data_IF_291329917620
#
_entry.id   IF_291329917620
#
_cell.length_a   1.000
_cell.length_b   1.000
_cell.length_c   1.000
_cell.angle_alpha   90.00
_cell.angle_beta   90.00
_cell.angle_gamma   90.00
#
_symmetry.space_group_name_H-M   'P 1'
#
loop_
_entity.id
_entity.type
_entity.pdbx_description
1 polymer ?
#
# COMPACT_ATOMS: atom_id res chain seq x y z
N UNK A 1 22.41 0.18 0.14
CA UNK A 1 24.10 -0.15 -0.11
C UNK A 1 24.98 0.84 0.77
N UNK A 2 25.87 -0.03 1.52
CA UNK A 2 26.75 0.77 2.68
C UNK A 2 27.29 2.09 2.16
N UNK A 3 28.05 2.08 0.70
CA UNK A 3 28.37 3.25 0.39
C UNK A 3 27.58 4.43 0.20
N UNK A 4 26.15 4.39 -0.36
CA UNK A 4 25.19 5.33 0.23
C UNK A 4 24.89 6.00 1.60
N UNK A 5 24.69 4.41 2.37
CA UNK A 5 24.74 4.71 3.51
C UNK A 5 25.96 5.82 4.18
N UNK A 6 26.85 5.26 3.86
CA UNK A 6 28.29 6.10 4.27
C UNK A 6 28.11 7.51 3.46
N UNK A 7 27.65 7.62 2.35
CA UNK A 7 27.68 9.15 1.74
C UNK A 7 26.88 9.90 2.18
N UNK A 8 25.59 9.27 2.77
CA UNK A 8 24.86 10.26 3.63
C UNK A 8 24.94 10.41 5.07
N UNK A 9 26.03 9.33 5.95
CA UNK A 9 26.12 10.13 6.64
C UNK A 9 27.76 10.68 7.26
N UNK A 10 29.02 10.74 6.38
CA UNK A 10 29.95 11.49 6.12
C UNK A 10 29.45 12.67 5.42
N UNK A 11 28.85 12.97 4.51
CA UNK A 11 28.32 14.32 3.88
C UNK A 11 26.63 14.81 4.02
N UNK A 12 26.08 13.88 4.65
CA UNK A 12 24.89 14.64 4.96
C UNK A 12 23.64 14.43 3.83
N UNK A 13 24.56 14.28 2.72
CA UNK A 13 23.26 14.06 1.47
C UNK A 13 23.08 12.89 0.61
N UNK A 14 22.54 12.74 -0.23
CA UNK A 14 23.13 11.18 -0.92
C UNK A 14 23.73 11.27 -2.47
N UNK A 15 24.43 10.35 -3.04
CA UNK A 15 24.36 10.32 -4.61
C UNK A 15 24.28 10.54 -5.23
N UNK A 16 22.58 10.47 -5.21
CA UNK A 16 22.02 10.67 -6.45
C UNK A 16 20.87 11.66 -5.31
N UNK A 17 20.55 13.34 -5.99
CA UNK A 17 19.06 13.52 -5.87
C UNK A 17 17.95 14.01 -6.70
N UNK A 18 17.21 14.32 -6.14
CA UNK A 18 15.91 14.29 -7.37
C UNK A 18 14.50 13.45 -7.02
N UNK A 19 13.35 13.36 -7.85
CA UNK A 19 12.68 12.18 -8.27
C UNK A 19 12.80 11.41 -7.80
N UNK A 20 12.03 10.09 -7.34
CA UNK A 20 12.62 8.63 -6.96
C UNK A 20 12.86 7.80 -8.34
N UNK A 21 12.60 8.75 -9.35
CA UNK A 21 12.51 8.00 -11.01
C UNK A 21 14.25 8.62 -11.37
N UNK A 22 14.33 10.06 -10.66
CA UNK A 22 15.55 10.80 -10.97
C UNK A 22 17.10 9.71 -10.07
N UNK A 23 16.58 9.65 -9.34
CA UNK A 23 17.12 8.65 -8.03
C UNK A 23 17.54 7.15 -8.91
N UNK A 24 16.29 6.52 -9.15
CA UNK A 24 16.52 5.19 -9.64
C UNK A 24 17.11 4.96 -11.02
N UNK A 25 16.81 6.30 -11.94
CA UNK A 25 17.49 6.42 -13.17
C UNK A 25 19.21 6.55 -12.45
N UNK A 26 19.59 7.74 -12.04
CA UNK A 26 20.99 7.98 -10.72
C UNK A 26 21.42 6.62 -11.04
N UNK A 27 20.72 5.74 -9.91
CA UNK A 27 21.35 4.61 -9.61
C UNK A 27 21.81 3.33 -11.12
N UNK A 28 21.22 3.61 -12.49
CA UNK A 28 21.46 2.62 -13.18
C UNK A 28 22.40 3.21 -14.27
N UNK A 29 22.39 5.15 -14.40
CA UNK A 29 22.91 5.45 -15.82
C UNK A 29 23.89 6.64 -15.24
N UNK A 30 23.65 7.49 -14.05
CA UNK A 30 24.41 9.16 -13.62
C UNK A 30 25.37 8.03 -12.81
N UNK A 31 26.59 9.61 -12.98
CA UNK A 31 27.61 9.74 -11.71
C UNK A 31 27.27 9.87 -10.44
N UNK A 32 27.61 9.13 -9.69
CA UNK A 32 27.17 9.60 -8.30
C UNK A 32 28.11 11.14 -8.34
N UNK A 33 27.23 11.96 -7.82
CA UNK A 33 27.72 13.17 -7.48
C UNK A 33 28.19 12.86 -6.04
N UNK A 34 29.95 12.97 -5.75
CA UNK A 34 30.60 12.80 -4.18
C UNK A 34 31.12 13.74 -4.05
N UNK A 35 30.87 14.97 -4.43
CA UNK A 35 31.18 16.38 -4.30
C UNK A 35 31.29 16.57 -2.39
N UNK A 36 30.21 16.04 -2.11
CA UNK A 36 30.39 15.84 -0.60
C UNK A 36 30.93 15.02 0.57
N UNK A 37 31.77 14.24 0.23
CA UNK A 37 32.81 13.67 0.76
C UNK A 37 34.31 14.15 0.52
N UNK A 38 35.11 13.96 1.19
CA UNK A 38 36.34 14.28 1.24
C UNK A 38 37.33 13.55 0.26
N UNK A 39 38.35 14.51 -0.91
CA UNK A 39 38.69 13.97 -2.31
C UNK A 39 39.40 12.39 -1.94
N UNK A 40 39.66 12.35 -0.71
CA UNK A 40 40.88 10.92 -0.49
C UNK A 40 39.56 9.79 -0.51
N UNK A 41 38.54 10.21 -0.19
CA UNK A 41 37.34 9.29 -0.21
C UNK A 41 36.70 8.67 -1.10
N UNK A 42 36.61 9.48 -1.89
CA UNK A 42 35.91 9.94 -3.36
C UNK A 42 36.07 8.31 -4.01
N UNK A 43 37.28 7.71 -4.65
CA UNK A 43 37.74 6.71 -5.12
C UNK A 43 37.67 5.50 -4.86
N UNK A 44 37.27 5.36 -3.64
CA UNK A 44 37.07 4.02 -3.30
C UNK A 44 35.38 3.57 -2.87
N UNK A 45 34.63 5.03 -2.72
CA UNK A 45 33.24 4.92 -3.14
C UNK A 45 32.76 5.14 -4.26
N UNK A 46 33.55 5.62 -4.94
CA UNK A 46 32.90 5.52 -6.60
C UNK A 46 33.02 4.04 -7.09
N UNK A 47 33.78 3.72 -6.55
CA UNK A 47 34.15 1.97 -7.22
C UNK A 47 33.47 1.12 -6.26
N UNK A 48 32.71 1.46 -5.17
CA UNK A 48 31.55 0.46 -4.75
C UNK A 48 30.08 0.54 -5.00
N UNK A 49 30.16 2.20 -5.59
CA UNK A 49 28.98 2.39 -5.92
C UNK A 49 28.63 2.17 -7.62
N UNK A 50 29.71 1.24 -8.34
CA UNK A 50 29.94 1.11 -9.43
C UNK A 50 28.58 0.28 -10.11
N UNK A 51 28.20 0.63 -11.09
CA UNK A 51 27.11 -0.15 -11.94
C UNK A 51 27.06 -1.86 -12.02
N UNK A 52 28.41 -2.18 -12.01
CA UNK A 52 28.22 -3.42 -12.62
C UNK A 52 28.63 -4.18 -11.42
N UNK A 53 28.36 -5.14 -10.87
CA UNK A 53 28.89 -5.86 -9.88
C UNK A 53 30.25 -6.48 -9.90
N UNK A 54 30.68 -6.82 -11.29
CA UNK A 54 32.15 -7.02 -11.23
C UNK A 54 32.95 -5.89 -10.82
N UNK A 55 32.70 -4.77 -10.56
CA UNK A 55 33.24 -3.36 -10.56
C UNK A 55 33.22 -2.50 -9.46
N UNK A 56 32.67 -3.55 -8.48
CA UNK A 56 32.60 -3.51 -7.13
C UNK A 56 33.63 -3.84 -5.94
N UNK A 57 33.50 -3.61 -4.94
CA UNK A 57 34.16 -4.26 -3.90
C UNK A 57 33.67 -5.63 -3.79
N UNK A 58 34.61 -6.95 -3.35
CA UNK A 58 34.09 -8.16 -3.59
C UNK A 58 33.62 -8.44 -2.04
N UNK A 59 33.64 -7.45 -1.16
CA UNK A 59 33.03 -7.79 0.21
C UNK A 59 32.95 -6.27 0.60
N UNK A 60 31.98 -6.00 1.98
CA UNK A 60 31.90 -4.74 2.92
C UNK A 60 33.29 -4.47 3.50
N UNK A 61 34.23 -4.89 3.92
CA UNK A 61 35.11 -5.25 4.42
C UNK A 61 36.48 -4.42 3.99
N UNK A 62 36.69 -5.13 2.22
CA UNK A 62 37.33 -4.79 1.31
C UNK A 62 37.22 -3.21 1.05
N UNK A 63 36.04 -2.56 1.08
CA UNK A 63 35.60 -1.13 1.39
C UNK A 63 35.88 -0.37 2.18
N UNK A 64 35.57 -0.72 3.13
CA UNK A 64 35.95 -0.17 4.29
C UNK A 64 37.60 0.25 4.85
N UNK A 65 38.39 -0.75 4.27
CA UNK A 65 40.28 -0.50 3.97
C UNK A 65 40.66 0.27 3.29
N UNK A 66 39.93 0.53 2.18
CA UNK A 66 39.76 1.20 1.13
C UNK A 66 39.37 2.54 1.66
N UNK A 67 38.57 2.96 2.57
CA UNK A 67 37.84 4.11 3.02
C UNK A 67 39.79 5.21 3.62
N UNK A 68 40.08 4.27 4.30
CA UNK A 68 41.42 4.61 4.62
C UNK A 68 40.91 4.85 6.19
N UNK A 69 39.98 3.92 6.91
CA UNK A 69 39.48 3.89 8.28
C UNK A 69 40.81 3.32 9.08
N UNK A 70 41.91 3.11 8.61
CA UNK A 70 43.08 2.00 9.23
C UNK A 70 44.32 2.86 9.73
N UNK A 71 43.42 3.37 10.92
CA UNK A 71 44.67 3.40 12.16
C UNK A 71 43.58 1.97 13.15
N UNK A 72 44.81 1.00 12.68
CA UNK A 72 44.48 0.18 14.16
C UNK A 72 44.53 0.33 15.63
N UNK A 73 43.38 0.23 16.06
CA UNK A 73 43.61 0.29 17.32
C UNK A 73 43.78 -0.87 17.82
N UNK A 74 45.30 -0.45 18.14
CA UNK A 74 46.28 -1.61 18.29
C UNK A 74 46.36 -2.85 19.16
N UNK A 75 46.94 -3.69 18.91
CA UNK A 75 47.27 -5.18 19.40
C UNK A 75 46.34 -5.76 20.50
N UNK A 76 45.70 -6.77 19.49
CA UNK A 76 45.24 -7.94 20.02
C UNK A 76 45.71 -8.14 21.28
N UNK A 77 45.29 -8.23 22.61
CA UNK A 77 45.87 -8.69 23.91
C UNK A 77 45.82 -10.22 23.45
N UNK A 78 46.29 -11.10 23.50
CA UNK A 78 46.63 -12.64 23.90
C UNK A 78 45.24 -12.76 24.61
N UNK A 79 44.55 -14.25 23.84
CA UNK A 79 43.47 -14.72 24.96
C UNK A 79 44.27 -15.30 26.58
N UNK A 80 44.21 -14.18 27.23
CA UNK A 80 44.49 -15.06 28.69
C UNK A 80 42.80 -15.66 29.11
N UNK A 81 43.26 -16.87 29.42
CA UNK A 81 42.30 -17.89 29.94
C UNK A 81 42.26 -17.32 31.53
N UNK A 82 41.15 -16.81 31.36
CA UNK A 82 40.53 -16.52 32.95
C UNK A 82 39.83 -17.70 33.50
N UNK A 83 40.52 -18.75 33.69
CA UNK A 83 39.84 -20.00 34.45
C UNK A 83 40.33 -19.36 36.05
N UNK A 84 38.53 -18.53 35.96
CA UNK A 84 38.88 -17.84 37.95
C UNK A 84 37.79 -17.27 37.77
N UNK A 85 36.56 -17.07 37.40
CA UNK A 85 35.31 -15.87 37.79
C UNK A 85 34.14 -16.71 37.81
N UNK A 86 34.10 -18.27 37.51
CA UNK A 86 32.94 -18.98 37.03
C UNK A 86 32.07 -19.31 38.47
N UNK A 87 32.39 -18.94 39.56
CA UNK A 87 31.69 -18.55 41.19
C UNK A 87 30.96 -17.53 41.33
N UNK A 88 31.03 -16.56 41.27
CA UNK A 88 30.85 -15.25 41.86
C UNK A 88 29.38 -14.71 40.57
N UNK A 89 29.43 -14.62 39.70
CA UNK A 89 28.68 -14.05 38.49
C UNK A 89 27.37 -14.94 38.28
N UNK A 90 26.87 -16.49 38.36
CA UNK A 90 26.41 -17.28 38.26
C UNK A 90 25.10 -17.09 39.49
N UNK A 91 25.30 -16.77 40.26
CA UNK A 91 24.51 -16.70 42.26
C UNK A 91 23.45 -15.71 42.10
N UNK A 92 24.18 -14.09 41.29
CA UNK A 92 23.43 -13.29 40.99
C UNK A 92 22.56 -13.50 39.85
N UNK A 93 23.07 -14.28 38.73
CA UNK A 93 21.79 -14.08 37.77
C UNK A 93 21.05 -14.94 37.85
N UNK A 94 20.89 -16.34 39.00
CA UNK A 94 20.17 -17.27 38.76
C UNK A 94 18.80 -16.98 40.06
N UNK A 95 19.18 -15.45 41.04
CA UNK A 95 18.34 -15.06 41.73
C UNK A 95 17.32 -13.84 41.14
N UNK A 96 18.15 -13.40 40.02
CA UNK A 96 16.98 -11.85 39.24
C UNK A 96 16.17 -13.23 38.12
N UNK A 97 16.57 -14.29 37.47
CA UNK A 97 15.47 -14.79 36.78
C UNK A 97 14.34 -15.96 37.38
N UNK A 98 15.06 -16.33 38.78
CA UNK A 98 13.74 -16.50 39.68
C UNK A 98 12.66 -15.83 39.67
N UNK A 99 12.80 -14.62 40.43
CA UNK A 99 12.04 -13.58 40.49
C UNK A 99 11.02 -13.04 39.25
N UNK A 100 11.88 -13.21 38.20
CA UNK A 100 10.83 -12.62 37.21
C UNK A 100 10.22 -14.07 36.46
N UNK A 101 10.64 -15.32 36.95
CA UNK A 101 9.93 -16.49 36.52
C UNK A 101 8.46 -16.76 37.84
N UNK A 102 9.14 -16.16 38.95
CA UNK A 102 7.92 -16.22 40.25
C UNK A 102 6.86 -14.67 39.57
N UNK A 103 7.50 -13.69 39.24
CA UNK A 103 6.51 -12.95 38.89
C UNK A 103 5.50 -13.58 37.63
N UNK A 104 5.89 -13.76 36.37
CA UNK A 104 5.24 -14.09 35.17
C UNK A 104 4.46 -15.57 35.93
N UNK A 105 4.82 -16.41 37.25
CA UNK A 105 4.26 -17.31 37.25
C UNK A 105 2.93 -16.99 38.24
N UNK A 106 3.17 -15.62 39.08
CA UNK A 106 2.14 -15.26 40.03
C UNK A 106 1.02 -14.53 39.24
N UNK A 107 1.72 -14.13 38.17
CA UNK A 107 0.65 -13.13 37.02
C UNK A 107 -0.39 -13.93 36.44
N UNK A 108 0.45 -14.97 35.86
CA UNK A 108 0.04 -16.61 34.83
C UNK A 108 -1.51 -17.26 36.18
N UNK A 109 -0.88 -17.43 37.47
CA UNK A 109 -1.97 -17.81 38.45
C UNK A 109 -2.72 -16.48 38.71
N UNK A 110 -2.56 -15.39 38.62
CA UNK A 110 -3.57 -14.33 39.25
C UNK A 110 -4.45 -14.44 38.01
N UNK A 111 -4.54 -14.74 36.77
CA UNK A 111 -5.14 -14.76 35.60
C UNK A 111 -5.77 -16.04 35.23
N UNK A 112 -5.40 -17.13 36.20
CA UNK A 112 -5.72 -18.56 35.94
C UNK A 112 -6.83 -18.54 37.42
N UNK A 113 -6.88 -17.66 38.39
CA UNK A 113 -8.08 -17.65 39.56
C UNK A 113 -8.74 -17.03 39.50
N UNK A 114 -8.92 -16.09 38.38
CA UNK A 114 -10.08 -15.37 37.38
C UNK A 114 -10.99 -16.54 36.75
N UNK A 115 -9.93 -17.28 36.03
CA UNK A 115 -10.98 -18.19 35.21
C UNK A 115 -11.65 -19.92 36.07
N UNK A 116 -11.31 -19.71 37.55
CA UNK A 116 -11.70 -20.99 38.27
C UNK A 116 -12.93 -20.81 38.69
N UNK A 117 -13.71 -19.35 38.69
CA UNK A 117 -14.44 -18.93 39.83
C UNK A 117 -15.81 -18.70 38.96
N UNK A 118 -16.03 -20.20 37.90
CA UNK A 118 -17.29 -20.20 37.90
C UNK A 118 -17.29 -21.73 36.58
N UNK A 119 -17.54 -22.88 38.16
CA UNK A 119 -17.67 -24.15 37.15
C UNK A 119 -18.01 -24.95 38.62
N UNK A 120 -19.41 -24.30 38.69
CA UNK A 120 -20.75 -25.33 39.24
C UNK A 120 -21.47 -26.28 38.71
N UNK A 121 -20.97 -27.83 38.36
CA UNK A 121 -22.00 -28.86 38.16
C UNK A 121 -21.63 -29.26 40.18
N UNK A 122 -23.66 -29.70 40.60
CA UNK A 122 -23.47 -31.09 39.87
C UNK A 122 -25.26 -31.09 39.43
N UNK A 123 -25.55 -31.69 38.53
CA UNK A 123 -26.96 -32.46 38.98
C UNK A 123 -28.18 -32.11 38.88
N UNK A 124 -28.90 -32.03 37.89
CA UNK A 124 -29.76 -32.90 37.87
C UNK A 124 -30.95 -32.56 36.41
N UNK A 125 -31.25 -33.15 36.03
CA UNK A 125 -32.17 -33.82 34.74
C UNK A 125 -33.73 -33.11 35.32
N UNK A 126 -34.48 -32.33 35.37
CA UNK A 126 -35.75 -31.88 35.36
C UNK A 126 -36.38 -31.84 34.31
N UNK A 127 -37.40 -31.70 33.88
CA UNK A 127 -38.37 -31.96 32.82
C UNK A 127 -39.63 -30.94 33.76
N UNK A 128 -39.42 -29.55 33.21
CA UNK A 128 -40.52 -28.89 33.41
C UNK A 128 -40.34 -27.34 32.78
N UNK A 129 -41.46 -27.32 31.84
CA UNK A 129 -41.96 -26.05 31.08
C UNK A 129 -41.48 -24.54 31.84
N UNK A 130 -40.98 -23.52 31.30
CA UNK A 130 -41.45 -22.69 30.87
C UNK A 130 -40.54 -21.47 30.24
N UNK A 131 -41.54 -21.15 29.11
CA UNK A 131 -41.28 -20.10 28.24
C UNK A 131 -39.84 -19.56 27.43
N UNK A 132 -39.16 -20.10 26.57
CA UNK A 132 -38.08 -19.21 26.03
C UNK A 132 -38.78 -18.08 24.96
N UNK A 133 -38.82 -17.10 25.50
CA UNK A 133 -38.60 -15.85 24.90
C UNK A 133 -37.96 -16.28 23.60
N UNK A 134 -37.90 -16.13 22.46
CA UNK A 134 -37.09 -15.88 21.18
C UNK A 134 -36.72 -14.75 21.26
N UNK A 135 -35.97 -14.02 21.63
CA UNK A 135 -34.99 -12.81 21.38
C UNK A 135 -34.59 -12.86 19.94
N UNK A 136 -35.20 -12.18 19.13
CA UNK A 136 -35.10 -12.39 17.64
C UNK A 136 -34.00 -11.58 17.51
N UNK A 137 -32.73 -12.31 17.65
CA UNK A 137 -31.04 -11.24 17.27
C UNK A 137 -31.52 -11.02 16.00
N UNK A 138 -31.62 -9.44 16.52
CA UNK A 138 -32.14 -8.52 15.22
C UNK A 138 -30.11 -8.48 14.51
N UNK A 139 -29.53 -8.74 13.16
CA UNK A 139 -28.46 -8.86 13.01
C UNK A 139 -27.91 -7.68 12.91
N UNK A 140 -26.76 -7.71 13.92
CA UNK A 140 -26.02 -6.07 13.64
C UNK A 140 -25.20 -6.31 12.29
N UNK A 141 -26.11 -5.26 11.93
CA UNK A 141 -25.45 -5.20 10.69
C UNK A 141 -23.85 -4.32 11.02
N UNK A 142 -23.26 -5.01 10.76
CA UNK A 142 -21.96 -3.99 11.39
C UNK A 142 -21.51 -2.95 9.76
N UNK A 143 -21.26 -1.67 10.28
CA UNK A 143 -20.96 -0.64 9.30
C UNK A 143 -20.38 -0.89 8.18
N UNK A 144 -20.42 -1.12 7.13
CA UNK A 144 -19.22 -1.40 6.00
C UNK A 144 -18.29 0.23 6.19
N UNK A 145 -17.04 -0.19 6.35
CA UNK A 145 -16.41 0.62 6.01
C UNK A 145 -16.53 1.79 5.24
N UNK A 146 -16.75 3.23 4.58
CA UNK A 146 -17.08 4.18 3.44
C UNK A 146 -15.59 3.95 3.05
N UNK A 147 -15.15 3.79 1.57
CA UNK A 147 -14.17 3.84 1.12
C UNK A 147 -13.89 4.79 -0.30
N UNK A 148 -12.78 5.74 -0.44
CA UNK A 148 -12.58 6.16 -1.81
C UNK A 148 -11.57 6.07 -2.29
N UNK A 149 -11.64 6.19 -3.77
CA UNK A 149 -10.11 5.71 -4.15
C UNK A 149 -10.15 6.91 -5.50
N UNK A 150 -8.56 7.20 -4.84
CA UNK A 150 -8.37 8.39 -5.54
C UNK A 150 -7.73 8.50 -6.49
N UNK A 151 -7.38 9.31 -8.12
CA UNK A 151 -6.96 8.97 -8.93
C UNK A 151 -5.42 8.49 -8.81
N UNK A 152 -5.10 7.72 -9.45
CA UNK A 152 -3.47 6.94 -9.30
C UNK A 152 -2.32 7.91 -10.58
N UNK A 153 -1.21 8.39 -9.98
CA UNK A 153 -0.10 9.35 -9.93
C UNK A 153 0.65 8.50 -11.11
N UNK A 154 0.58 9.22 -12.53
CA UNK A 154 1.53 8.91 -13.41
C UNK A 154 2.85 9.17 -13.34
N UNK A 155 3.46 8.45 -12.89
CA UNK A 155 5.30 8.32 -12.57
C UNK A 155 5.63 8.18 -13.90
N UNK A 156 5.13 8.10 -15.10
CA UNK A 156 6.30 7.11 -16.39
C UNK A 156 7.17 8.46 -16.80
N UNK A 157 8.17 8.22 -17.16
CA UNK A 157 8.95 9.43 -17.47
C UNK A 157 8.36 9.88 -19.48
N UNK A 158 8.33 11.06 -18.98
CA UNK A 158 8.07 11.67 -20.30
C UNK A 158 6.84 11.72 -20.91
N UNK A 159 5.92 10.39 -20.63
CA UNK A 159 4.50 9.75 -21.42
C UNK A 159 3.38 10.40 -20.43
N UNK A 160 3.00 11.79 -21.21
CA UNK A 160 1.66 12.39 -20.54
C UNK A 160 0.27 11.61 -21.35
N UNK A 161 0.63 10.48 -22.20
CA UNK A 161 -0.49 10.01 -23.19
C UNK A 161 -0.93 8.75 -22.22
N UNK A 162 -0.12 8.19 -21.35
CA UNK A 162 -0.91 7.29 -20.44
C UNK A 162 -1.99 8.26 -19.45
N UNK A 163 -1.82 9.99 -18.67
CA UNK A 163 -2.22 10.49 -18.00
C UNK A 163 -3.61 10.05 -17.52
N UNK A 164 -4.49 9.76 -19.05
CA UNK A 164 -6.00 9.57 -19.00
C UNK A 164 -5.90 8.00 -17.95
N UNK A 165 -4.94 7.37 -18.45
CA UNK A 165 -5.20 5.87 -17.32
C UNK A 165 -5.53 6.35 -16.21
N UNK A 166 -5.22 7.39 -15.45
CA UNK A 166 -5.27 7.68 -14.01
C UNK A 166 -7.20 7.68 -13.77
N UNK A 167 -7.94 8.67 -14.56
CA UNK A 167 -8.94 8.38 -13.88
C UNK A 167 -9.65 6.96 -14.74
N UNK A 168 -8.87 6.01 -15.75
CA UNK A 168 -9.65 5.03 -16.14
C UNK A 168 -9.29 4.03 -15.28
N UNK A 169 -8.28 3.73 -14.52
CA UNK A 169 -7.74 2.96 -13.75
C UNK A 169 -8.74 2.77 -12.14
N UNK A 170 -9.09 4.27 -11.57
CA UNK A 170 -9.91 4.76 -10.62
C UNK A 170 -11.09 4.09 -11.16
N UNK A 171 -11.72 4.34 -11.92
CA UNK A 171 -13.11 3.67 -12.31
C UNK A 171 -13.17 2.27 -12.65
N UNK A 172 -11.92 1.42 -12.85
CA UNK A 172 -12.36 0.42 -13.09
C UNK A 172 -11.79 -0.22 -11.32
N UNK A 173 -10.92 0.56 -10.83
CA UNK A 173 -10.66 0.03 -9.66
C UNK A 173 -11.97 0.01 -8.40
N UNK A 174 -13.05 0.97 -8.51
CA UNK A 174 -14.37 1.04 -7.90
C UNK A 174 -15.21 -0.06 -8.42
N UNK A 175 -15.22 -0.17 -9.84
CA UNK A 175 -16.22 -1.43 -10.14
C UNK A 175 -15.61 -2.61 -9.32
N UNK A 176 -14.33 -3.23 -9.45
CA UNK A 176 -13.58 -4.51 -8.79
C UNK A 176 -14.05 -4.49 -7.54
N UNK A 177 -14.03 -3.11 -7.13
CA UNK A 177 -14.40 -3.15 -5.36
C UNK A 177 -15.69 -3.44 -4.93
N UNK A 178 -16.38 -2.82 -6.07
CA UNK A 178 -18.08 -2.81 -5.90
C UNK A 178 -18.80 -3.99 -5.88
N UNK A 179 -18.13 -4.67 -6.88
CA UNK A 179 -18.73 -6.54 -8.01
C UNK A 179 -18.22 -7.34 -6.43
N UNK A 180 -17.44 -7.34 -6.02
CA UNK A 180 -16.30 -8.60 -5.04
C UNK A 180 -16.56 -7.89 -3.70
N UNK A 181 -16.28 -6.94 -3.48
CA UNK A 181 -16.24 -6.79 -1.84
C UNK A 181 -17.31 -6.05 -1.02
N UNK A 182 -17.94 -6.02 -1.85
CA UNK A 182 -19.46 -5.01 -1.10
C UNK A 182 -19.18 -3.94 -0.16
N UNK A 183 -17.98 -3.32 -0.64
CA UNK A 183 -17.47 -1.95 -0.04
C UNK A 183 -18.76 -1.07 -0.17
N UNK A 184 -19.00 -0.36 0.71
CA UNK A 184 -19.54 1.58 0.46
C UNK A 184 -19.03 2.38 -0.05
N UNK A 185 -18.55 2.28 -2.19
CA UNK A 185 -17.85 2.96 -2.05
C UNK A 185 -18.36 4.73 -2.62
N UNK A 186 -17.29 5.57 -2.67
CA UNK A 186 -17.54 6.98 -2.86
C UNK A 186 -17.36 7.39 -4.57
N UNK A 187 -18.70 7.52 -5.02
CA UNK A 187 -18.84 7.71 -6.63
C UNK A 187 -17.77 8.53 -6.79
N UNK A 188 -17.10 8.15 -8.06
CA UNK A 188 -16.28 9.09 -9.02
C UNK A 188 -16.68 10.62 -8.98
N UNK A 189 -17.83 10.90 -9.39
CA UNK A 189 -18.32 12.25 -9.58
C UNK A 189 -17.84 13.27 -8.43
N UNK A 190 -18.21 12.56 -7.21
CA UNK A 190 -17.89 12.97 -5.92
C UNK A 190 -16.43 13.40 -5.87
N UNK A 191 -15.52 12.52 -6.18
CA UNK A 191 -14.41 12.10 -5.70
C UNK A 191 -13.71 13.86 -6.81
N UNK A 192 -14.07 13.79 -8.22
CA UNK A 192 -13.86 15.08 -9.36
C UNK A 192 -14.38 16.02 -8.39
N UNK A 193 -15.16 16.03 -7.94
CA UNK A 193 -15.70 17.69 -7.39
C UNK A 193 -15.70 18.23 -6.48
N UNK A 194 -14.41 17.41 -5.31
CA UNK A 194 -13.83 17.63 -4.35
C UNK A 194 -12.58 17.87 -4.53
N UNK A 195 -12.12 17.31 -5.48
CA UNK A 195 -10.43 17.11 -6.00
C UNK A 195 -10.42 18.53 -6.52
N UNK A 196 -11.25 19.03 -7.34
CA UNK A 196 -11.15 20.50 -8.38
C UNK A 196 -11.80 21.13 -7.62
N UNK A 197 -12.35 21.22 -6.09
CA UNK A 197 -12.73 22.32 -5.03
C UNK A 197 -10.97 22.60 -4.18
N UNK A 198 -10.51 21.42 -4.19
CA UNK A 198 -9.30 21.46 -3.56
C UNK A 198 -7.63 21.97 -4.56
N UNK A 199 -7.91 21.72 -5.47
CA UNK A 199 -6.91 22.25 -6.54
C UNK A 199 -7.15 24.16 -6.91
N UNK A 200 -8.55 24.66 -6.90
CA UNK A 200 -8.67 25.38 -6.97
C UNK A 200 -8.29 26.66 -5.22
N UNK A 201 -8.50 25.54 -4.70
CA UNK A 201 -8.03 25.79 -3.47
C UNK A 201 -6.22 26.24 -3.28
N UNK A 202 -5.63 25.17 -3.63
CA UNK A 202 -4.42 24.81 -3.73
C UNK A 202 -3.09 24.70 -5.07
N UNK A 203 -2.38 24.83 -5.41
CA UNK A 203 -1.51 24.54 -6.19
C UNK A 203 -0.45 23.42 -5.84
N UNK A 204 -0.19 22.20 -5.93
CA UNK A 204 0.66 21.18 -5.07
C UNK A 204 0.33 19.80 -5.14
N UNK A 205 1.32 19.23 -4.87
CA UNK A 205 1.31 17.65 -4.51
C UNK A 205 0.69 17.42 -3.04
N UNK A 206 0.12 16.22 -3.10
CA UNK A 206 -0.91 15.83 -1.69
C UNK A 206 0.40 15.52 -0.58
N UNK A 207 0.16 15.89 -0.09
CA UNK A 207 0.81 15.12 2.10
C UNK A 207 -0.20 14.61 2.43
N UNK A 208 0.27 13.89 3.54
CA UNK A 208 -0.38 13.29 4.68
C UNK A 208 -1.79 14.40 5.26
N UNK A 209 -1.60 15.35 5.25
CA UNK A 209 -2.65 16.36 6.05
C UNK A 209 -3.84 16.24 5.05
N UNK A 210 -3.40 16.70 3.58
CA UNK A 210 -4.54 16.33 2.28
C UNK A 210 -4.99 15.02 2.48
N UNK A 211 -4.40 14.04 2.85
CA UNK A 211 -4.86 12.76 2.62
C UNK A 211 -6.42 12.68 3.66
N UNK A 212 -5.75 13.13 4.96
CA UNK A 212 -6.81 13.06 5.99
C UNK A 212 -8.09 14.57 5.43
N UNK A 213 -7.79 15.40 5.06
CA UNK A 213 -8.69 16.68 4.29
C UNK A 213 -9.88 16.06 3.31
N UNK A 214 -8.92 15.29 2.54
CA UNK A 214 -9.88 14.78 1.11
C UNK A 214 -10.83 13.41 1.83
N UNK A 215 -10.09 12.73 2.69
CA UNK A 215 -11.28 11.74 3.10
C UNK A 215 -12.13 12.39 3.92
N UNK A 216 -12.49 13.60 4.71
CA UNK A 216 -13.37 14.38 5.55
C UNK A 216 -14.09 14.45 4.50
N UNK A 217 -14.03 15.51 3.36
CA UNK A 217 -14.75 15.72 2.65
C UNK A 217 -15.59 14.83 1.55
N UNK A 218 -14.66 13.72 1.83
CA UNK A 218 -15.65 12.57 0.59
C UNK A 218 -16.39 11.85 1.47
N UNK A 219 -16.84 12.19 3.39
CA UNK A 219 -16.96 11.09 4.22
C UNK A 219 -16.62 9.36 3.76
N UNK A 220 -14.88 9.46 3.63
CA UNK A 220 -14.71 8.15 3.67
C UNK A 220 -13.79 7.66 4.94
N UNK A 221 -13.59 6.39 4.83
CA UNK A 221 -13.02 6.21 6.75
C UNK A 221 -12.00 6.17 6.09
N UNK A 222 -11.58 5.41 4.98
CA UNK A 222 -10.54 4.46 4.25
C UNK A 222 -10.34 5.42 2.68
N UNK A 223 -8.85 5.65 2.55
CA UNK A 223 -8.55 6.19 0.81
C UNK A 223 -7.65 5.13 0.14
N UNK A 224 -8.18 4.88 -0.72
CA UNK A 224 -7.27 4.25 -1.28
C UNK A 224 -6.18 4.97 -2.48
N UNK A 225 -5.07 5.05 -2.66
CA UNK A 225 -4.07 5.87 -2.90
C UNK A 225 -3.14 4.96 -3.99
N UNK A 226 -2.71 5.98 -5.37
CA UNK A 226 -1.59 4.58 -5.57
C UNK A 226 -0.75 5.75 -6.30
N UNK A 227 0.12 4.50 -7.61
CA UNK A 227 0.62 5.23 -8.61
C UNK A 227 0.84 3.98 -9.97
N UNK A 228 1.03 4.86 -10.94
CA UNK A 228 1.62 3.66 -12.03
C UNK A 228 2.42 4.62 -12.68
N UNK A 229 3.43 3.63 -13.40
CA UNK A 229 4.70 3.67 -14.15
C UNK A 229 4.38 3.15 -15.18
N UNK A 230 4.93 3.02 -16.62
CA UNK A 230 5.45 3.02 -18.09
C UNK A 230 6.90 2.72 -18.43
N UNK A 231 8.00 1.63 -18.47
CA UNK A 231 9.08 2.09 -18.21
C UNK A 231 9.62 1.01 -19.34
N UNK A 232 9.72 1.14 -20.68
CA UNK A 232 9.83 0.20 -21.66
C UNK A 232 8.60 -0.54 -21.95
N UNK A 233 8.61 -1.75 -21.61
CA UNK A 233 7.67 -3.00 -21.64
C UNK A 233 7.60 -3.64 -20.14
N UNK A 234 7.90 -2.92 -19.19
CA UNK A 234 7.48 -3.06 -18.02
C UNK A 234 6.30 -2.25 -17.44
N UNK A 235 5.08 -2.28 -17.21
CA UNK A 235 4.10 -1.82 -16.48
C UNK A 235 4.18 -2.14 -14.99
N UNK A 236 3.99 -1.04 -14.15
CA UNK A 236 4.16 -1.34 -12.42
C UNK A 236 2.69 -0.43 -12.15
N UNK A 237 2.01 -1.25 -11.11
CA UNK A 237 1.09 -0.84 -10.39
C UNK A 237 1.45 -0.72 -8.57
N UNK A 238 1.42 0.03 -8.31
CA UNK A 238 1.49 0.12 -6.80
C UNK A 238 0.20 0.91 -6.27
N UNK A 239 -0.32 0.33 -4.69
CA UNK A 239 -1.37 0.84 -4.41
C UNK A 239 -1.48 0.97 -2.73
N UNK A 240 -1.68 1.93 -2.11
CA UNK A 240 -1.70 1.45 -0.95
C UNK A 240 -3.55 2.15 -0.12
N UNK A 241 -3.75 1.19 0.86
CA UNK A 241 -4.93 1.55 1.72
C UNK A 241 -4.69 2.10 2.84
N UNK A 242 -5.12 3.57 3.27
CA UNK A 242 -5.10 4.11 4.52
C UNK A 242 -5.98 4.65 5.23
N UNK A 243 -5.70 4.62 6.16
CA UNK A 243 -7.31 4.84 7.36
C UNK A 243 -7.25 6.48 7.56
N UNK A 244 -8.22 7.41 7.03
CA UNK A 244 -8.13 8.52 7.40
C UNK A 244 -8.31 9.14 8.66
N UNK A 245 -8.85 8.71 9.79
CA UNK A 245 -8.44 8.60 11.04
C UNK A 245 -7.37 8.94 11.74
N UNK A 246 -6.35 7.98 11.10
CA UNK A 246 -5.03 7.99 12.24
C UNK A 246 -3.63 8.26 10.34
N UNK A 247 -3.81 8.48 9.62
CA UNK A 247 -3.01 8.49 8.38
C UNK A 247 -2.07 7.43 8.26
N UNK A 248 -3.16 5.93 9.13
CA UNK A 248 -1.81 4.73 8.99
C UNK A 248 -1.86 3.96 7.63
N UNK A 249 -1.02 3.50 6.76
CA UNK A 249 -1.49 2.41 5.72
C UNK A 249 -1.69 0.94 6.58
N UNK A 250 -2.47 0.79 6.24
CA UNK A 250 -3.59 -0.41 6.67
C UNK A 250 -3.11 -1.30 5.76
N UNK A 251 -3.19 -1.64 4.35
CA UNK A 251 -2.35 -2.11 3.62
C UNK A 251 -1.74 -1.39 2.26
N UNK A 252 -0.67 -2.23 1.75
CA UNK A 252 0.07 -1.88 0.51
C UNK A 252 0.45 -3.21 -0.31
N UNK A 253 0.59 -2.57 -1.75
CA UNK A 253 0.68 -3.53 -2.53
C UNK A 253 0.89 -3.18 -4.15
N UNK A 254 2.00 -3.89 -4.55
CA UNK A 254 2.46 -3.44 -5.72
C UNK A 254 2.75 -4.71 -6.80
N UNK A 255 2.34 -4.50 -8.09
CA UNK A 255 2.51 -5.02 -8.93
C UNK A 255 3.01 -4.91 -10.35
N UNK A 256 3.52 -5.75 -11.03
CA UNK A 256 4.50 -5.16 -12.34
C UNK A 256 3.94 -6.75 -13.19
N UNK A 257 4.11 -5.95 -14.88
CA UNK A 257 4.37 -7.30 -16.02
C UNK A 257 4.62 -6.34 -16.85
N UNK A 258 3.78 -7.05 -17.77
CA UNK A 258 3.54 -6.50 -19.15
C UNK A 258 2.38 -5.57 -19.57
N UNK A 259 2.11 -4.09 -20.46
CA UNK A 259 0.70 -3.61 -20.59
C UNK A 259 -0.40 -4.24 -20.54
N UNK A 260 0.00 -5.63 -21.94
CA UNK A 260 -1.08 -6.73 -22.10
C UNK A 260 -1.79 -7.19 -21.42
N UNK A 261 -0.73 -7.46 -20.01
CA UNK A 261 -1.34 -8.46 -18.74
C UNK A 261 -1.93 -7.19 -17.73
N UNK A 262 -2.51 -5.90 -18.42
CA UNK A 262 -2.86 -5.00 -17.58
C UNK A 262 -4.31 -5.71 -16.50
N UNK A 263 -5.18 -6.58 -17.00
CA UNK A 263 -6.53 -7.04 -16.55
C UNK A 263 -6.20 -7.79 -14.95
N UNK A 264 -5.17 -8.50 -15.53
CA UNK A 264 -4.76 -9.79 -14.85
C UNK A 264 -3.99 -9.11 -13.36
N UNK A 265 -2.93 -8.12 -13.85
CA UNK A 265 -1.98 -7.19 -13.10
C UNK A 265 -3.69 -6.67 -12.10
N UNK A 266 -4.58 -5.38 -12.55
CA UNK A 266 -5.32 -5.05 -11.44
C UNK A 266 -6.29 -6.33 -10.56
N UNK A 267 -6.28 -7.34 -11.28
CA UNK A 267 -6.72 -8.05 -10.03
C UNK A 267 -6.00 -8.55 -9.07
N UNK A 268 -5.16 -9.05 -9.30
CA UNK A 268 -3.78 -9.24 -8.46
C UNK A 268 -3.97 -8.08 -7.69
N UNK A 269 -3.74 -6.78 -7.87
CA UNK A 269 -3.40 -5.37 -7.06
C UNK A 269 -4.89 -5.70 -5.80
N UNK A 270 -6.12 -5.82 -6.40
CA UNK A 270 -7.14 -5.68 -5.69
C UNK A 270 -6.92 -6.69 -4.33
N UNK A 271 -6.44 -7.75 -5.37
CA UNK A 271 -6.54 -9.01 -4.09
C UNK A 271 -5.63 -9.12 -3.37
N UNK A 272 -4.26 -8.66 -3.26
CA UNK A 272 -2.84 -8.19 -2.34
C UNK A 272 -3.96 -7.34 -1.95
N UNK A 273 -4.14 -6.51 -1.84
CA UNK A 273 -4.93 -5.32 -1.13
C UNK A 273 -5.72 -5.33 -0.09
N UNK A 274 -6.79 -6.66 -0.41
CA UNK A 274 -7.98 -6.94 0.55
C UNK A 274 -7.46 -7.59 1.49
N UNK A 275 -6.42 -8.64 1.40
CA UNK A 275 -5.89 -9.90 1.51
C UNK A 275 -5.17 -9.08 3.01
N UNK A 276 -4.00 -8.31 2.41
CA UNK A 276 -3.31 -7.27 3.43
C UNK A 276 -3.84 -6.70 4.54
N UNK A 277 -4.86 -6.33 4.17
CA UNK A 277 -6.34 -5.60 4.77
C UNK A 277 -7.04 -6.24 5.55
N UNK A 278 -7.22 -7.55 5.50
CA UNK A 278 -7.57 -8.22 6.42
C UNK A 278 -6.35 -9.59 7.35
N UNK A 279 -5.28 -8.93 7.09
CA UNK A 279 -4.21 -9.38 7.91
C UNK A 279 -3.57 -8.35 9.57
N UNK A 280 -3.57 -9.41 10.15
CA UNK A 280 -3.39 -8.33 11.60
C UNK A 280 -1.93 -7.81 11.49
N UNK A 281 -1.97 -7.12 11.48
CA UNK A 281 -0.89 -5.73 12.11
C UNK A 281 0.45 -6.30 12.33
N UNK A 282 0.82 -7.64 12.48
CA UNK A 282 1.93 -8.09 13.18
C UNK A 282 2.50 -9.35 12.20
N UNK A 283 2.31 -9.53 10.86
CA UNK A 283 3.12 -10.10 10.32
C UNK A 283 4.03 -9.39 9.47
N UNK A 284 5.52 -9.54 9.36
CA UNK A 284 6.39 -9.14 8.97
C UNK A 284 6.91 -9.65 7.14
N UNK A 285 7.49 -8.61 6.72
CA UNK A 285 7.75 -8.65 4.98
C UNK A 285 8.19 -9.81 4.73
N UNK A 286 7.99 -10.88 5.04
CA UNK A 286 8.18 -12.43 4.71
C UNK A 286 8.46 -12.52 3.13
N UNK A 287 9.36 -11.90 2.65
CA UNK A 287 9.96 -12.17 1.62
C UNK A 287 8.71 -12.57 0.09
N UNK A 288 9.25 -11.63 -0.58
CA UNK A 288 8.85 -11.25 -2.64
C UNK A 288 9.57 -12.54 -3.01
N UNK A 289 8.31 -14.09 -2.52
CA UNK A 289 8.84 -14.80 -3.73
C UNK A 289 7.54 -15.95 -4.08
N UNK A 290 6.02 -15.24 -4.10
CA UNK A 290 4.90 -16.17 -3.53
C UNK A 290 4.47 -15.66 -4.90
N UNK A 291 4.46 -16.52 -5.89
CA UNK A 291 3.49 -16.45 -7.75
C UNK A 291 2.43 -17.02 -6.92
N UNK A 292 1.26 -16.36 -6.68
CA UNK A 292 -0.02 -16.61 -6.54
C UNK A 292 -0.44 -17.05 -7.74
N UNK A 293 -0.39 -18.23 -8.24
CA UNK A 293 -1.33 -18.99 -9.29
C UNK A 293 -2.66 -18.66 -9.46
N UNK A 294 -3.04 -17.61 -10.17
CA UNK A 294 -4.63 -16.84 -10.09
C UNK A 294 -5.35 -18.53 -10.78
N UNK A 295 -6.12 -18.60 -9.84
CA UNK A 295 -6.88 -19.74 -10.45
C UNK A 295 -7.96 -19.32 -11.79
N UNK A 296 -7.85 -20.07 -12.78
CA UNK A 296 -8.24 -19.23 -13.88
C UNK A 296 -9.34 -18.99 -14.49
N UNK A 297 -10.06 -18.35 -13.57
CA UNK A 297 -11.30 -17.83 -13.88
C UNK A 297 -10.50 -16.71 -14.83
N UNK A 298 -12.00 -16.89 -16.45
CA UNK A 298 -11.37 -16.03 -17.51
C UNK A 298 -11.76 -14.59 -17.56
N UNK A 299 -10.86 -14.16 -16.60
CA UNK A 299 -10.81 -12.63 -16.27
C UNK A 299 -10.93 -11.88 -17.66
N UNK A 300 -11.73 -10.93 -18.42
CA UNK A 300 -12.35 -10.19 -19.47
C UNK A 300 -10.59 -9.65 -19.45
N UNK A 301 -9.92 -10.09 -20.79
CA UNK A 301 -8.53 -9.65 -20.85
C UNK A 301 -8.95 -7.71 -21.44
N UNK A 302 -9.27 -6.95 -20.83
CA UNK A 302 -9.45 -5.44 -21.30
C UNK A 302 -7.41 -5.37 -21.89
N UNK A 303 -7.72 -4.19 -22.64
CA UNK A 303 -6.45 -3.74 -22.85
C UNK A 303 -6.01 -2.41 -22.21
N UNK A 304 -4.96 -1.90 -22.04
CA UNK A 304 -4.53 -0.98 -21.47
C UNK A 304 -5.00 0.20 -22.46
N UNK A 305 -4.93 0.06 -23.76
CA UNK A 305 -5.42 0.81 -24.74
C UNK A 305 -7.09 1.28 -24.18
N UNK A 306 -8.04 0.26 -24.25
CA UNK A 306 -9.29 0.66 -24.05
C UNK A 306 -9.44 0.77 -22.63
N UNK A 307 -8.87 0.83 -21.55
CA UNK A 307 -8.93 1.94 -20.17
C UNK A 307 -8.13 3.08 -20.46
N UNK A 308 -7.44 3.52 -21.40
CA UNK A 308 -7.14 5.09 -21.84
C UNK A 308 -8.36 5.56 -22.42
N UNK A 309 -8.44 4.91 -23.65
CA UNK A 309 -10.41 5.19 -24.16
C UNK A 309 -11.34 5.25 -23.40
N UNK A 310 -10.98 4.41 -22.26
CA UNK A 310 -11.94 4.96 -21.05
C UNK A 310 -12.21 6.07 -20.20
N UNK A 311 -10.96 6.26 -20.02
CA UNK A 311 -10.07 7.36 -18.84
C UNK A 311 -9.91 8.85 -19.97
N UNK A 312 -10.57 8.43 -21.25
CA UNK A 312 -10.80 9.84 -22.03
C UNK A 312 -12.26 10.33 -22.10
N UNK A 313 -12.81 9.05 -22.25
CA UNK A 313 -14.62 8.95 -22.36
C UNK A 313 -14.62 9.87 -20.80
N UNK A 314 -14.52 9.76 -19.74
CA UNK A 314 -14.76 9.82 -18.18
C UNK A 314 -13.72 11.35 -18.19
N UNK A 315 -13.09 11.93 -18.88
CA UNK A 315 -12.67 13.06 -18.61
C UNK A 315 -13.45 14.00 -19.63
N UNK A 316 -13.89 13.52 -20.98
CA UNK A 316 -14.90 14.24 -21.43
C UNK A 316 -16.17 14.31 -20.77
N UNK A 317 -16.88 13.64 -20.07
CA UNK A 317 -17.68 13.76 -19.50
C UNK A 317 -17.99 14.71 -18.49
N UNK A 318 -16.58 14.47 -17.19
CA UNK A 318 -16.47 15.65 -16.38
C UNK A 318 -16.23 16.97 -16.94
N UNK A 319 -16.10 17.39 -17.92
CA UNK A 319 -16.14 18.68 -18.70
C UNK A 319 -17.14 18.96 -19.41
N UNK A 320 -18.19 17.86 -19.23
CA UNK A 320 -19.58 18.22 -19.98
C UNK A 320 -19.84 18.03 -21.33
N UNK A 321 -18.71 17.62 -22.03
CA UNK A 321 -18.43 16.54 -23.38
C UNK A 321 -19.33 15.29 -23.41
N UNK A 322 -20.93 15.16 -22.61
CA UNK A 322 -21.39 14.14 -23.42
C UNK A 322 -21.46 13.57 -24.20
N UNK A 323 -21.42 14.00 -25.00
CA UNK A 323 -21.72 13.51 -26.73
C UNK A 323 -20.40 12.49 -26.90
N UNK A 324 -19.25 13.16 -26.62
CA UNK A 324 -17.58 12.71 -27.14
C UNK A 324 -18.06 11.37 -26.58
N UNK A 325 -18.05 11.43 -24.60
CA UNK A 325 -17.67 10.70 -23.72
C UNK A 325 -18.72 9.25 -24.20
N UNK A 326 -19.85 9.71 -24.52
CA UNK A 326 -20.98 8.35 -25.01
C UNK A 326 -20.01 7.47 -26.17
N UNK A 327 -20.19 8.28 -26.98
CA UNK A 327 -19.26 7.67 -28.53
C UNK A 327 -18.30 6.98 -28.00
N UNK A 328 -17.62 7.35 -27.33
CA UNK A 328 -15.73 6.91 -27.06
C UNK A 328 -15.97 5.55 -26.18
N UNK A 329 -17.25 5.55 -25.80
CA UNK A 329 -17.37 4.56 -24.48
C UNK A 329 -17.93 3.51 -26.02
N UNK A 330 -19.31 3.76 -26.38
CA UNK A 330 -19.68 3.03 -27.70
C UNK A 330 -18.74 2.24 -28.39
N UNK A 331 -17.99 3.21 -28.78
CA UNK A 331 -16.50 2.25 -29.61
C UNK A 331 -15.44 1.37 -28.84
N UNK A 332 -15.26 1.85 -27.42
CA UNK A 332 -14.89 0.74 -25.98
C UNK A 332 -15.71 -0.60 -26.66
N UNK A 333 -17.12 -0.67 -26.65
CA UNK A 333 -17.88 -1.57 -26.17
C UNK A 333 -17.72 -2.35 -27.47
N UNK A 334 -18.06 -1.34 -28.70
CA UNK A 334 -18.16 -2.67 -30.11
C UNK A 334 -16.53 -3.35 -30.11
N UNK A 335 -15.57 -3.02 -29.52
CA UNK A 335 -14.58 -4.06 -29.39
C UNK A 335 -14.00 -4.97 -28.31
N UNK A 336 -15.04 -4.63 -27.34
CA UNK A 336 -14.86 -5.17 -25.92
C UNK A 336 -15.69 -5.29 -25.68
N UNK A 337 -16.70 -6.20 -25.74
CA UNK A 337 -18.23 -6.06 -25.47
C UNK A 337 -18.52 -6.45 -23.80
N UNK A 338 -17.20 -7.63 -23.26
CA UNK A 338 -16.91 -7.50 -21.80
C UNK A 338 -16.66 -6.58 -20.99
N UNK A 339 -16.43 -5.62 -21.35
CA UNK A 339 -16.00 -4.51 -20.94
C UNK A 339 -16.93 -3.96 -19.35
N UNK A 340 -17.24 -4.16 -18.86
CA UNK A 340 -18.11 -4.28 -17.57
C UNK A 340 -18.23 -2.63 -16.90
N UNK A 341 -17.27 -2.04 -16.88
CA UNK A 341 -16.97 -0.90 -16.75
C UNK A 341 -17.62 -0.07 -17.55
N UNK A 342 -17.46 -0.17 -19.16
CA UNK A 342 -17.77 0.81 -19.88
C UNK A 342 -19.17 0.39 -20.11
N UNK A 343 -19.76 -0.80 -19.50
CA UNK A 343 -21.65 -0.41 -19.58
C UNK A 343 -21.72 0.18 -18.73
N UNK A 344 -21.55 0.14 -17.77
CA UNK A 344 -22.23 0.85 -16.22
C UNK A 344 -21.81 1.90 -16.60
N UNK A 345 -21.02 2.79 -16.91
CA UNK A 345 -20.90 4.18 -17.12
C UNK A 345 -21.90 5.06 -18.34
N UNK A 346 -21.90 3.59 -19.52
CA UNK A 346 -22.95 3.72 -20.68
C UNK A 346 -24.07 3.99 -19.88
N UNK A 347 -24.93 3.30 -19.25
CA UNK A 347 -26.26 3.04 -18.47
C UNK A 347 -26.27 4.21 -17.70
N UNK A 348 -25.29 4.69 -16.94
CA UNK A 348 -25.44 5.63 -16.26
C UNK A 348 -25.41 7.16 -16.59
N UNK A 349 -24.90 7.30 -17.74
CA UNK A 349 -24.56 8.14 -18.52
C UNK A 349 -25.75 8.70 -19.61
N UNK A 350 -26.70 7.32 -19.95
CA UNK A 350 -27.22 7.46 -20.85
C UNK A 350 -28.94 7.81 -19.83
N UNK A 351 -29.17 7.30 -18.74
CA UNK A 351 -30.26 7.05 -17.56
C UNK A 351 -31.15 8.81 -17.68
N UNK A 352 -32.39 8.19 -17.94
CA UNK A 352 -33.01 9.66 -17.89
C UNK A 352 -32.64 10.80 -16.66
N UNK A 353 -32.33 11.44 -17.01
CA UNK A 353 -32.59 12.41 -15.46
C UNK A 353 -34.01 12.53 -14.66
N UNK A 354 -33.78 12.12 -13.77
CA UNK A 354 -35.14 12.09 -12.96
C UNK A 354 -35.83 13.79 -12.77
N UNK A 355 -37.02 14.19 -13.51
CA UNK A 355 -37.30 15.35 -13.41
C UNK A 355 -37.09 16.01 -11.89
N UNK A 356 -36.67 16.77 -11.86
CA UNK A 356 -36.35 17.42 -10.55
C UNK A 356 -37.87 17.70 -9.63
N UNK A 357 -38.80 17.33 -10.73
CA UNK A 357 -40.19 17.23 -9.71
C UNK A 357 -40.78 16.51 -9.08
N UNK A 358 -39.77 15.14 -9.25
CA UNK A 358 -39.99 13.88 -8.06
C UNK A 358 -39.42 14.00 -7.36
N UNK A 359 -38.80 14.55 -6.49
CA UNK A 359 -38.01 15.16 -5.24
C UNK A 359 -39.58 15.26 -4.21
N UNK A 360 -39.23 13.92 -3.68
CA UNK A 360 -40.72 13.45 -2.14
C UNK A 360 -40.27 14.87 -1.54
N UNK A 361 -41.37 15.89 -1.10
CA UNK A 361 -41.57 17.19 -0.57
C UNK A 361 -41.47 17.01 0.99
N UNK A 362 -40.92 16.56 1.18
CA UNK A 362 -40.96 16.50 2.44
C UNK A 362 -39.41 16.21 3.45
N UNK A 363 -38.73 17.39 3.60
CA UNK A 363 -38.07 17.97 4.23
C UNK A 363 -37.43 18.97 4.71
N UNK A 364 -39.01 19.90 5.77
CA UNK A 364 -38.89 21.25 6.30
C UNK A 364 -38.69 21.10 7.61
#
# INVERSE_FOLDING_TARGET
SLAVSYCHLRGGRLPFEGTQVEIMEGHRKKQPDLSMVPADERPAIAKALAKRPKDRWNSCTEFVRHLGLSEPIGTTPAVQTVAGLRARFNRLFLFVTAIVIVIVLSVTWLVNQRYSSQSTSPDSIDENSQSFRVVQATPEVTPRPRIAVLYFENQSPDDNRLAPLAKGLCSMMITRLDAKYKYDIVERERIEAVLDELELARSGIFDQRDVAQIGHLLGARQLVLGSYFQLFNVFRIDARVVDVETGKTMAAAGVEGSPGDFSSLLSKLVEQLVQKQHQPENAQPENETACLVVDNETVPQISVRAVLDLGRAVDAFDRGDTATAITTVKTILESDSSFEDAKRLLSDWTAPTANPEDRPSNEK
#
